data_IF_328242622400
#
_entry.id   IF_328242622400
#
_cell.length_a   1.000
_cell.length_b   1.000
_cell.length_c   1.000
_cell.angle_alpha   90.00
_cell.angle_beta   90.00
_cell.angle_gamma   90.00
#
_symmetry.space_group_name_H-M   'P 1'
#
loop_
_entity.id
_entity.type
_entity.pdbx_description
1 polymer ?
#
# COMPACT_ATOMS: atom_id res chain seq x y z
N UNK A 1 8.77 -17.44 -15.18
CA UNK A 1 7.65 -17.31 -13.80
C UNK A 1 7.51 -16.02 -13.61
N UNK A 2 7.25 -15.33 -14.62
CA UNK A 2 6.90 -13.77 -14.59
C UNK A 2 6.71 -13.26 -16.24
N UNK A 3 6.08 -14.20 -17.42
CA UNK A 3 5.89 -13.71 -18.63
C UNK A 3 4.70 -12.58 -18.41
N UNK A 4 3.53 -13.05 -17.62
CA UNK A 4 2.00 -12.39 -18.09
C UNK A 4 2.22 -10.62 -17.51
N UNK A 5 3.04 -10.44 -16.67
CA UNK A 5 3.54 -9.47 -15.44
C UNK A 5 4.51 -8.87 -16.47
N UNK A 6 5.25 -9.09 -16.79
CA UNK A 6 6.58 -8.63 -17.47
C UNK A 6 6.24 -8.23 -19.19
N UNK A 7 5.25 -8.92 -19.64
CA UNK A 7 4.47 -8.47 -20.92
C UNK A 7 3.51 -7.20 -20.87
N UNK A 8 2.65 -7.35 -19.89
CA UNK A 8 1.94 -5.98 -19.51
C UNK A 8 3.02 -5.12 -19.08
N UNK A 9 4.14 -5.33 -18.66
CA UNK A 9 4.70 -4.25 -18.37
C UNK A 9 5.60 -3.76 -19.75
N UNK A 10 5.62 -4.87 -20.87
CA UNK A 10 6.38 -4.63 -22.19
C UNK A 10 5.39 -4.05 -23.19
N UNK A 11 4.31 -4.62 -23.05
CA UNK A 11 3.28 -4.57 -24.12
C UNK A 11 3.26 -2.55 -24.35
N UNK A 12 3.17 -2.58 -25.74
CA UNK A 12 3.25 -1.58 -26.18
C UNK A 12 1.99 -0.41 -25.70
N UNK A 13 2.65 0.63 -24.56
CA UNK A 13 1.73 1.09 -24.08
C UNK A 13 0.68 2.35 -24.54
N UNK A 14 1.31 2.68 -26.02
CA UNK A 14 0.18 3.27 -27.19
C UNK A 14 -1.13 2.22 -28.00
N UNK A 15 -1.05 1.33 -28.12
CA UNK A 15 -1.72 0.20 -28.58
C UNK A 15 -3.20 0.26 -27.61
N UNK A 16 -4.24 0.67 -28.37
CA UNK A 16 -5.21 0.56 -27.52
C UNK A 16 -5.67 -0.82 -27.15
N UNK A 17 -5.52 -2.17 -28.37
CA UNK A 17 -5.67 -3.28 -27.73
C UNK A 17 -5.21 -3.98 -26.40
N UNK A 18 -3.78 -3.59 -26.66
CA UNK A 18 -3.19 -3.94 -25.54
C UNK A 18 -3.65 -3.17 -23.99
N UNK A 19 -3.90 -2.05 -23.97
CA UNK A 19 -4.45 -1.54 -23.09
C UNK A 19 -5.40 -2.61 -22.55
N UNK A 20 -6.30 -2.96 -23.42
CA UNK A 20 -7.51 -3.15 -22.98
C UNK A 20 -7.42 -4.95 -22.69
N UNK A 21 -6.53 -5.29 -23.13
CA UNK A 21 -6.29 -6.90 -22.94
C UNK A 21 -5.44 -6.85 -21.41
N UNK A 22 -4.74 -6.05 -21.14
CA UNK A 22 -4.60 -5.26 -19.39
C UNK A 22 -5.18 -5.27 -18.26
N UNK A 23 -6.14 -4.66 -19.30
CA UNK A 23 -7.33 -3.96 -18.09
C UNK A 23 -8.62 -5.50 -17.64
N UNK A 24 -8.51 -5.78 -18.56
CA UNK A 24 -9.35 -7.31 -18.60
C UNK A 24 -8.76 -8.09 -17.61
N UNK A 25 -7.24 -8.28 -17.83
CA UNK A 25 -6.82 -9.34 -17.59
C UNK A 25 -6.68 -8.84 -15.28
N UNK A 26 -6.30 -7.56 -15.41
CA UNK A 26 -6.56 -7.18 -14.12
C UNK A 26 -7.34 -7.05 -13.12
N UNK A 27 -8.83 -7.21 -14.47
CA UNK A 27 -10.29 -7.09 -13.80
C UNK A 27 -10.59 -8.60 -12.75
N UNK A 28 -9.58 -9.80 -13.32
CA UNK A 28 -9.94 -10.96 -13.38
C UNK A 28 -9.10 -11.56 -11.72
N UNK A 29 -8.13 -10.19 -11.47
CA UNK A 29 -7.64 -10.30 -10.44
C UNK A 29 -8.25 -10.47 -9.00
N UNK A 30 -8.74 -11.47 -7.66
CA UNK A 30 -7.65 -12.82 -7.98
C UNK A 30 -8.32 -13.55 -8.36
N UNK A 31 -9.34 -13.57 -8.29
CA UNK A 31 -10.16 -15.25 -9.41
C UNK A 31 -9.72 -15.94 -10.37
N UNK A 32 -9.31 -15.44 -11.62
CA UNK A 32 -8.34 -16.11 -12.36
C UNK A 32 -7.19 -15.32 -12.18
N UNK A 33 -6.23 -15.50 -11.32
CA UNK A 33 -4.83 -15.20 -11.49
C UNK A 33 -4.00 -16.35 -12.13
N UNK A 34 -2.84 -16.05 -13.10
CA UNK A 34 -1.99 -17.15 -13.18
C UNK A 34 -1.64 -17.63 -11.51
N UNK A 35 -1.42 -19.18 -11.72
CA UNK A 35 -0.87 -19.62 -10.52
C UNK A 35 0.72 -18.69 -10.08
N UNK A 36 1.30 -17.91 -11.61
CA UNK A 36 2.34 -17.41 -10.72
C UNK A 36 2.27 -15.86 -10.17
N UNK A 37 0.90 -15.59 -9.49
CA UNK A 37 0.24 -14.35 -9.11
C UNK A 37 0.08 -14.55 -7.94
N UNK A 38 -0.03 -16.15 -7.24
CA UNK A 38 -0.78 -16.56 -5.97
C UNK A 38 -0.50 -16.17 -5.06
N UNK A 39 -0.71 -15.56 -4.23
CA UNK A 39 -0.28 -15.71 -2.53
C UNK A 39 0.89 -13.88 -2.98
N UNK A 40 2.10 -14.60 -2.38
CA UNK A 40 2.85 -13.59 -2.33
C UNK A 40 3.79 -12.77 -3.33
N UNK A 41 3.54 -13.37 -4.81
CA UNK A 41 4.33 -13.17 -5.94
C UNK A 41 3.31 -12.14 -6.05
N UNK A 42 1.78 -12.00 -5.88
CA UNK A 42 0.89 -10.98 -6.45
C UNK A 42 1.88 -9.58 -6.07
N UNK A 43 2.68 -9.32 -5.04
CA UNK A 43 2.80 -8.05 -4.76
C UNK A 43 4.32 -8.05 -5.11
N UNK A 44 4.32 -8.82 -6.05
CA UNK A 44 5.41 -8.59 -7.26
C UNK A 44 5.12 -7.79 -8.24
N UNK A 45 4.64 -8.64 -9.28
CA UNK A 45 3.63 -8.74 -10.48
C UNK A 45 2.93 -7.59 -10.64
N UNK A 46 1.96 -7.07 -9.77
CA UNK A 46 0.79 -5.63 -10.24
C UNK A 46 1.82 -4.93 -9.56
N UNK A 47 1.68 -4.20 -8.54
CA UNK A 47 2.68 -3.20 -8.06
C UNK A 47 3.64 -2.40 -9.05
N UNK A 48 4.09 -2.39 -9.78
CA UNK A 48 4.90 -2.13 -11.06
C UNK A 48 3.79 -1.76 -12.23
N UNK A 49 2.95 -1.71 -12.57
CA UNK A 49 1.84 -1.36 -12.88
C UNK A 49 1.13 0.31 -12.52
N UNK A 50 1.08 0.55 -11.26
CA UNK A 50 1.52 1.47 -10.27
C UNK A 50 2.10 2.94 -11.54
N UNK A 51 3.45 2.22 -11.87
CA UNK A 51 3.87 3.38 -13.33
C UNK A 51 3.97 2.95 -14.52
N UNK A 52 2.45 2.69 -14.62
CA UNK A 52 2.75 2.26 -16.29
C UNK A 52 2.04 3.95 -17.01
N UNK A 53 2.29 4.09 -18.02
CA UNK A 53 2.02 5.72 -18.47
C UNK A 53 0.56 5.21 -18.71
N UNK A 54 -0.27 4.25 -18.89
CA UNK A 54 -1.75 4.52 -19.85
C UNK A 54 -2.71 5.01 -17.88
N UNK A 55 -3.41 5.49 -17.94
CA UNK A 55 -4.18 6.00 -16.70
C UNK A 55 -5.17 4.78 -16.72
N UNK A 56 -5.82 4.26 -17.39
CA UNK A 56 -6.69 3.18 -17.13
C UNK A 56 -5.88 1.86 -16.55
N UNK A 57 -4.30 1.38 -17.14
CA UNK A 57 -3.93 0.29 -16.29
C UNK A 57 -3.90 0.68 -14.99
N UNK A 58 -3.46 1.99 -15.03
CA UNK A 58 -2.98 2.17 -13.27
C UNK A 58 -4.46 2.34 -12.61
N UNK A 59 -5.27 2.75 -13.10
CA UNK A 59 -6.48 2.54 -12.05
C UNK A 59 -6.72 0.71 -12.10
N UNK A 60 -7.10 -0.03 -13.09
CA UNK A 60 -7.25 -1.43 -12.96
C UNK A 60 -6.14 -2.18 -12.22
N UNK A 61 -4.98 -1.77 -11.95
CA UNK A 61 -4.13 -2.22 -11.18
C UNK A 61 -4.11 -1.67 -9.55
N UNK A 62 -4.77 -0.41 -9.34
CA UNK A 62 -5.05 -0.32 -7.74
C UNK A 62 -6.38 -1.02 -7.55
N UNK A 63 -7.59 -1.57 -8.47
CA UNK A 63 -8.58 -2.37 -8.30
C UNK A 63 -8.19 -3.46 -8.11
N UNK A 64 -7.40 -4.15 -8.79
CA UNK A 64 -7.15 -5.50 -8.52
C UNK A 64 -6.12 -5.06 -6.99
N UNK A 65 -5.03 -4.94 -6.82
CA UNK A 65 -4.62 -4.77 -5.73
C UNK A 65 -5.51 -4.59 -4.39
N UNK A 66 -6.40 -3.91 -4.41
CA UNK A 66 -7.72 -3.60 -3.41
C UNK A 66 -8.38 -4.77 -3.38
N UNK A 67 -9.02 -5.32 -4.22
CA UNK A 67 -9.53 -6.89 -4.61
C UNK A 67 -8.51 -7.86 -3.64
N UNK A 68 -7.11 -7.88 -3.89
CA UNK A 68 -6.06 -8.69 -3.42
C UNK A 68 -6.14 -8.68 -2.22
N UNK A 69 -6.01 -7.53 -1.51
CA UNK A 69 -5.54 -6.95 0.22
C UNK A 69 -6.61 -7.76 0.03
N UNK A 70 -8.18 -7.22 0.32
CA UNK A 70 -9.57 -7.89 0.99
C UNK A 70 -9.24 -9.15 0.66
N UNK A 71 -8.96 -9.80 -0.11
CA UNK A 71 -9.23 -11.63 0.11
C UNK A 71 -8.06 -12.27 0.14
N UNK A 72 -7.00 -11.79 0.19
CA UNK A 72 -5.68 -12.45 0.54
C UNK A 72 -4.62 -11.96 1.20
N UNK A 73 -4.59 -12.72 2.83
CA UNK A 73 -3.59 -11.96 3.85
C UNK A 73 -2.59 -11.83 3.90
N UNK A 74 -2.26 -13.11 2.82
CA UNK A 74 -0.93 -13.43 2.97
C UNK A 74 -0.01 -12.93 1.91
N UNK A 75 -0.96 -11.68 1.01
CA UNK A 75 -0.34 -10.68 -0.04
C UNK A 75 -0.33 -9.45 0.40
N UNK A 76 -0.62 -9.04 1.58
CA UNK A 76 -1.13 -7.32 2.11
C UNK A 76 0.25 -7.03 2.25
N UNK A 77 1.52 -7.66 2.88
CA UNK A 77 2.32 -6.79 3.23
C UNK A 77 3.25 -6.55 1.69
N UNK A 78 3.26 -7.85 0.99
CA UNK A 78 3.95 -7.92 0.03
C UNK A 78 3.18 -6.20 -1.02
N UNK A 79 1.86 -6.07 -1.33
CA UNK A 79 1.16 -5.59 -2.02
C UNK A 79 1.79 -4.00 -1.27
N UNK A 80 1.76 -3.91 -0.14
CA UNK A 80 2.39 -2.39 0.07
C UNK A 80 3.43 -1.71 -0.03
N UNK A 81 4.04 -2.85 0.42
CA UNK A 81 5.80 -2.96 0.30
C UNK A 81 6.08 -2.90 -1.37
N UNK A 82 5.27 -3.95 -2.74
CA UNK A 82 5.50 -3.34 -3.86
C UNK A 82 5.32 -1.77 -4.15
N UNK A 83 4.42 -1.46 -4.29
CA UNK A 83 3.73 0.22 -4.36
C UNK A 83 4.68 1.29 -3.78
N UNK A 84 4.97 0.74 -2.28
CA UNK A 84 6.29 2.04 -2.05
C UNK A 84 7.41 1.75 -2.88
N UNK A 85 7.31 0.74 -2.95
CA UNK A 85 9.14 0.25 -3.74
C UNK A 85 8.97 1.15 -5.32
N UNK A 86 7.91 1.43 -5.69
CA UNK A 86 7.55 1.78 -7.31
C UNK A 86 8.01 3.34 -6.71
N UNK A 87 7.14 3.96 -6.03
CA UNK A 87 7.00 5.48 -5.25
C UNK A 87 8.85 5.79 -5.02
N UNK A 88 9.34 5.01 -4.46
CA UNK A 88 11.12 4.97 -4.13
C UNK A 88 11.66 5.09 -5.27
N UNK A 89 11.49 4.37 -6.53
CA UNK A 89 12.48 3.59 -7.49
C UNK A 89 12.25 4.84 -8.70
N UNK A 90 14.11 5.19 -8.97
CA UNK A 90 13.98 6.13 -10.53
C UNK A 90 13.42 5.64 -11.38
N UNK A 91 12.23 6.31 -12.51
CA UNK A 91 12.33 5.44 -13.54
C UNK A 91 13.49 4.77 -14.30
N UNK A 92 14.06 3.67 -14.84
CA UNK A 92 14.81 2.83 -15.13
C UNK A 92 14.84 1.91 -15.63
N UNK A 93 15.14 1.42 -17.04
CA UNK A 93 15.47 0.51 -17.79
C UNK A 93 15.29 -1.14 -17.45
N UNK A 94 14.32 -1.64 -17.11
CA UNK A 94 13.76 -2.85 -16.50
C UNK A 94 13.16 -2.45 -14.98
N UNK A 95 13.44 -1.87 -14.62
CA UNK A 95 12.56 -1.71 -13.25
C UNK A 95 11.61 -0.27 -13.40
N UNK A 96 10.36 -0.50 -12.61
CA UNK A 96 9.57 0.53 -12.67
C UNK A 96 9.19 1.13 -11.53
N UNK A 97 9.36 2.49 -11.84
CA UNK A 97 9.65 3.34 -11.07
C UNK A 97 8.88 4.67 -11.22
N UNK A 98 8.49 5.76 -10.58
CA UNK A 98 7.89 6.65 -10.97
C UNK A 98 8.64 8.10 -10.51
N UNK A 99 8.33 8.90 -11.97
CA UNK A 99 9.15 10.69 -12.31
C UNK A 99 8.31 11.10 -10.79
N UNK A 100 9.47 12.12 -10.26
CA UNK A 100 9.03 12.66 -9.45
C UNK A 100 8.31 14.28 -10.37
N UNK A 101 7.93 14.03 -11.58
CA UNK A 101 8.06 14.90 -12.39
C UNK A 101 6.75 14.60 -13.48
N UNK A 102 6.48 13.16 -13.05
CA UNK A 102 5.00 12.69 -13.50
C UNK A 102 4.16 12.76 -12.84
N UNK A 103 3.48 14.16 -12.17
CA UNK A 103 2.48 14.32 -11.68
C UNK A 103 1.21 13.39 -11.29
N UNK A 104 0.58 12.76 -12.44
CA UNK A 104 -0.08 11.75 -12.92
C UNK A 104 0.17 10.55 -12.30
N UNK A 105 1.11 9.96 -12.31
CA UNK A 105 1.95 8.58 -12.20
C UNK A 105 1.59 8.77 -10.56
N UNK A 106 2.77 9.83 -10.17
CA UNK A 106 2.94 9.85 -8.62
C UNK A 106 1.67 10.31 -8.00
N UNK A 107 0.53 10.84 -8.36
CA UNK A 107 -0.79 11.07 -7.35
C UNK A 107 -1.20 9.87 -7.96
N UNK A 108 -1.50 9.04 -8.87
CA UNK A 108 -2.01 8.23 -8.70
C UNK A 108 -1.45 6.63 -8.21
N UNK A 109 -0.38 6.91 -7.98
CA UNK A 109 0.78 5.57 -7.43
C UNK A 109 0.33 6.05 -5.58
N UNK A 110 0.21 7.39 -5.24
CA UNK A 110 0.05 7.55 -3.47
C UNK A 110 -1.44 7.05 -3.35
N UNK A 111 -2.64 7.61 -4.28
CA UNK A 111 -3.82 7.17 -4.18
C UNK A 111 -3.94 5.66 -4.16
N UNK A 112 -3.49 5.02 -4.77
CA UNK A 112 -3.02 3.29 -4.71
C UNK A 112 -2.82 3.16 -3.54
N UNK A 113 -1.42 3.26 -2.63
CA UNK A 113 -0.94 2.99 -1.72
C UNK A 113 -2.20 3.47 -0.64
N UNK A 114 -2.40 4.23 -0.67
CA UNK A 114 -3.84 4.90 0.30
C UNK A 114 -4.59 3.85 0.59
N UNK A 115 -5.25 3.57 -0.78
CA UNK A 115 -6.42 2.98 -0.95
C UNK A 115 -6.29 1.06 -0.41
N UNK A 116 -4.98 0.74 -0.70
CA UNK A 116 -4.94 -0.39 -0.37
C UNK A 116 -4.37 -0.50 1.16
N UNK A 117 -3.98 0.60 1.80
CA UNK A 117 -3.89 0.66 3.25
C UNK A 117 -4.93 0.23 4.02
N UNK A 118 -6.04 1.52 3.46
CA UNK A 118 -7.16 1.35 3.75
C UNK A 118 -8.28 0.27 3.94
N UNK A 119 -8.04 -0.62 2.69
CA UNK A 119 -8.56 -1.86 2.53
C UNK A 119 -8.35 -2.60 3.30
N UNK A 120 -6.42 -3.03 3.74
CA UNK A 120 -6.28 -3.69 5.03
C UNK A 120 -6.96 -3.10 6.46
N UNK A 121 -6.75 -2.21 6.48
CA UNK A 121 -7.23 -1.91 7.55
C UNK A 121 -8.80 -1.91 8.21
N UNK A 122 -9.43 -1.69 6.89
CA UNK A 122 -11.01 -2.04 7.35
C UNK A 122 -11.01 -3.94 6.98
N UNK A 123 -10.06 -5.02 6.66
CA UNK A 123 -10.38 -6.12 6.69
C UNK A 123 -9.94 -6.81 8.36
N UNK A 124 -8.72 -5.75 8.85
CA UNK A 124 -8.63 -5.81 10.24
C UNK A 124 -9.54 -5.81 11.29
N UNK A 125 -10.44 -4.31 11.50
CA UNK A 125 -11.50 -4.56 11.56
C UNK A 125 -12.61 -5.42 11.58
N UNK A 126 -12.64 -5.81 10.51
CA UNK A 126 -13.95 -6.34 9.96
C UNK A 126 -13.79 -7.73 10.88
N UNK A 127 -12.61 -7.98 10.89
CA UNK A 127 -12.24 -9.32 12.06
C UNK A 127 -12.11 -9.45 12.70
N UNK A 128 -11.82 -8.41 13.69
CA UNK A 128 -11.68 -7.97 15.31
C UNK A 128 -13.53 -8.22 15.29
N UNK A 129 -14.42 -7.31 14.50
CA UNK A 129 -15.69 -7.06 15.26
C UNK A 129 -16.57 -8.79 15.12
N UNK A 130 -15.77 -9.90 14.13
CA UNK A 130 -16.34 -11.00 13.50
C UNK A 130 -15.99 -12.01 14.71
N UNK A 131 -14.83 -12.27 14.96
CA UNK A 131 -14.16 -12.79 16.40
C UNK A 131 -14.96 -12.60 17.71
N UNK A 132 -15.28 -11.21 18.12
CA UNK A 132 -16.25 -10.86 19.01
C UNK A 132 -17.38 -11.32 19.20
N UNK A 133 -18.20 -11.69 17.59
CA UNK A 133 -19.48 -12.49 17.68
C UNK A 133 -19.28 -13.69 17.52
N UNK A 134 -18.52 -14.19 17.26
CA UNK A 134 -18.29 -15.88 17.87
C UNK A 134 -17.24 -16.00 18.62
N UNK A 135 -17.21 -15.63 19.27
CA UNK A 135 -16.83 -16.00 20.87
C UNK A 135 -17.46 -16.70 21.87
N UNK A 136 -18.39 -17.65 21.18
CA UNK A 136 -19.01 -18.91 22.23
C UNK A 136 -18.61 -19.93 21.35
N UNK A 137 -17.88 -20.04 20.36
CA UNK A 137 -17.16 -21.61 20.09
C UNK A 137 -15.54 -21.72 19.59
N UNK A 138 -15.18 -22.53 20.30
CA UNK A 138 -13.68 -22.78 20.19
C UNK A 138 -12.45 -22.58 19.42
N UNK A 139 -11.50 -22.12 20.46
CA UNK A 139 -10.13 -22.39 20.32
C UNK A 139 -9.70 -23.62 19.43
N UNK A 140 -9.05 -23.74 18.21
CA UNK A 140 -8.56 -24.48 17.84
C UNK A 140 -7.84 -23.67 16.91
N UNK A 141 -6.28 -24.05 17.08
CA UNK A 141 -4.76 -23.92 17.30
C UNK A 141 -4.77 -23.76 15.34
N UNK A 142 -4.24 -22.44 15.23
CA UNK A 142 -3.95 -22.39 14.38
C UNK A 142 -2.23 -22.04 14.07
N UNK A 143 -1.13 -22.54 14.07
CA UNK A 143 0.28 -22.35 13.43
C UNK A 143 0.51 -20.81 13.89
N UNK A 144 1.63 -20.93 14.54
CA UNK A 144 1.94 -19.46 14.62
C UNK A 144 3.08 -19.56 13.56
N UNK A 145 2.77 -18.82 12.89
CA UNK A 145 2.95 -18.47 11.10
C UNK A 145 3.33 -17.35 11.63
N UNK A 146 4.71 -17.03 11.96
CA UNK A 146 5.19 -15.86 12.48
C UNK A 146 4.74 -14.00 11.49
N UNK A 147 3.80 -14.04 12.12
CA UNK A 147 2.74 -12.71 11.40
C UNK A 147 3.81 -11.29 11.33
N UNK A 148 4.18 -11.12 10.07
CA UNK A 148 5.47 -10.10 9.84
C UNK A 148 4.74 -8.80 10.49
N UNK A 149 4.87 -8.51 11.10
CA UNK A 149 4.26 -6.74 11.32
C UNK A 149 4.31 -6.29 10.19
N UNK A 150 3.38 -5.06 10.11
CA UNK A 150 3.41 -4.47 8.88
C UNK A 150 4.13 -3.17 9.18
N UNK A 151 5.24 -2.96 8.48
CA UNK A 151 6.19 -2.58 8.34
C UNK A 151 6.01 -0.85 8.10
N UNK A 152 5.52 0.22 8.09
CA UNK A 152 5.15 1.65 7.72
C UNK A 152 6.92 2.20 6.85
N UNK A 153 7.83 2.12 7.61
CA UNK A 153 9.33 2.75 7.24
C UNK A 153 8.97 3.16 5.55
N UNK A 154 9.00 2.31 4.75
CA UNK A 154 8.70 2.42 2.88
C UNK A 154 7.78 3.24 2.66
N UNK A 155 6.90 3.29 3.26
CA UNK A 155 5.33 3.90 2.77
C UNK A 155 5.62 5.01 3.19
N UNK A 156 6.16 5.40 4.52
CA UNK A 156 6.62 6.66 5.04
C UNK A 156 7.44 7.77 4.36
N UNK A 157 8.62 6.80 4.24
CA UNK A 157 9.78 7.25 2.97
C UNK A 157 9.22 7.67 1.69
N UNK A 158 8.42 7.14 1.47
CA UNK A 158 8.10 7.31 -0.04
C UNK A 158 6.99 8.72 0.25
N UNK A 159 5.81 8.69 1.34
CA UNK A 159 4.91 9.99 1.47
C UNK A 159 6.02 11.09 1.41
N UNK A 160 7.00 10.97 2.41
CA UNK A 160 7.99 12.23 2.83
C UNK A 160 8.46 12.63 1.27
N UNK A 161 9.39 11.89 0.81
CA UNK A 161 9.64 12.07 -0.41
C UNK A 161 8.40 12.47 -1.53
N UNK A 162 7.55 12.81 -1.73
CA UNK A 162 6.52 13.24 -1.78
C UNK A 162 5.96 14.69 -1.54
N UNK A 163 6.30 14.75 -0.47
CA UNK A 163 5.84 16.00 0.05
C UNK A 163 6.74 17.22 -0.63
N UNK A 164 8.08 16.83 -1.20
CA UNK A 164 8.97 17.81 -1.74
C UNK A 164 8.52 17.94 -3.52
N UNK A 165 7.77 17.61 -3.76
CA UNK A 165 7.06 17.71 -5.18
C UNK A 165 6.63 18.95 -5.50
N UNK A 166 6.78 19.66 -6.05
CA UNK A 166 6.49 20.83 -6.70
C UNK A 166 5.10 21.00 -7.21
N UNK A 167 4.42 19.77 -7.30
CA UNK A 167 2.69 19.94 -7.36
C UNK A 167 2.32 19.49 -6.48
N UNK A 168 1.15 20.52 -6.31
CA UNK A 168 0.38 20.63 -5.11
C UNK A 168 -0.68 19.37 -5.11
N UNK A 169 -1.08 18.63 -6.26
CA UNK A 169 -1.69 17.79 -5.83
C UNK A 169 -1.14 16.40 -5.69
N UNK A 170 0.34 16.60 -6.10
CA UNK A 170 1.09 15.27 -5.50
C UNK A 170 1.52 15.23 -4.19
N UNK A 171 1.39 16.60 -3.19
CA UNK A 171 1.63 16.52 -2.13
C UNK A 171 0.54 16.24 -1.01
N UNK A 172 -0.77 16.66 -1.75
CA UNK A 172 -2.19 16.21 -0.76
C UNK A 172 -2.39 14.88 -0.98
N UNK A 173 -2.14 14.24 -2.14
CA UNK A 173 -2.14 12.60 -2.47
C UNK A 173 -1.11 12.31 -1.08
N UNK A 174 0.02 13.02 -1.06
CA UNK A 174 0.88 11.90 -0.16
C UNK A 174 0.89 12.21 1.38
N UNK A 175 -0.04 13.61 1.83
CA UNK A 175 -0.60 13.63 2.88
C UNK A 175 -1.68 13.19 3.50
N UNK A 176 -2.68 12.50 2.45
CA UNK A 176 -3.82 11.71 2.50
C UNK A 176 -3.06 9.90 2.49
N UNK A 177 -2.15 9.63 1.65
CA UNK A 177 -1.48 8.39 2.02
C UNK A 177 -0.69 8.34 2.77
N UNK A 178 0.31 9.31 3.72
CA UNK A 178 0.75 9.31 5.18
C UNK A 178 -0.03 8.78 6.20
N UNK A 179 -1.50 9.66 6.28
CA UNK A 179 -2.28 9.06 6.95
C UNK A 179 -3.13 8.09 7.36
N UNK A 180 -3.06 7.49 6.16
CA UNK A 180 -3.74 6.08 5.81
C UNK A 180 -2.53 5.16 6.38
N UNK A 181 -1.19 5.34 6.21
CA UNK A 181 -0.15 4.68 6.53
C UNK A 181 -0.23 4.57 8.59
N UNK A 182 -0.66 5.80 8.56
CA UNK A 182 -0.63 6.01 9.88
C UNK A 182 -1.32 5.11 10.96
N UNK A 183 -2.90 5.48 10.10
CA UNK A 183 -3.65 4.40 10.92
C UNK A 183 -3.66 2.68 10.67
N UNK A 184 -3.29 2.46 9.49
CA UNK A 184 -3.12 1.09 9.00
C UNK A 184 -1.78 0.59 10.47
N UNK A 185 -0.97 1.40 10.47
CA UNK A 185 0.01 0.88 11.19
C UNK A 185 -0.73 1.11 13.02
N UNK A 186 -1.12 1.91 13.19
CA UNK A 186 -2.58 1.99 14.78
C UNK A 186 -2.70 0.45 14.77
N UNK A 187 -3.60 0.36 13.48
CA UNK A 187 -4.33 -1.10 13.66
C UNK A 187 -4.05 -2.41 14.01
N UNK A 188 -2.95 -2.95 12.90
CA UNK A 188 -2.02 -3.50 12.84
C UNK A 188 -1.37 -4.21 14.37
N UNK A 189 -0.76 -2.68 15.25
CA UNK A 189 -0.51 -2.77 16.89
C UNK A 189 -1.80 -3.33 17.68
N UNK A 190 -2.74 -3.13 17.28
CA UNK A 190 -4.05 -2.97 18.09
C UNK A 190 -4.35 -4.51 17.72
N UNK A 191 -4.23 -4.67 16.72
CA UNK A 191 -4.67 -6.23 16.55
C UNK A 191 -3.81 -7.08 16.99
N UNK A 192 -2.56 -7.12 17.51
CA UNK A 192 -1.60 -7.85 18.23
C UNK A 192 -1.80 -7.83 19.85
N UNK A 193 -1.94 -6.47 19.63
CA UNK A 193 -2.36 -6.51 21.75
C UNK A 193 -3.65 -7.20 22.20
N UNK A 194 -4.70 -7.53 21.14
CA UNK A 194 -5.73 -8.26 21.46
C UNK A 194 -5.73 -9.75 21.06
N UNK A 195 -4.81 -9.83 20.75
CA UNK A 195 -4.65 -11.55 19.97
C UNK A 195 -3.35 -11.92 20.62
N UNK A 196 -2.85 -11.66 21.95
CA UNK A 196 -2.34 -12.18 22.94
C UNK A 196 -2.33 -12.15 23.86
N UNK A 197 -3.27 -13.13 24.56
CA UNK A 197 -3.49 -13.15 26.17
C UNK A 197 -2.23 -13.61 26.56
N UNK A 198 -1.67 -13.21 28.05
CA UNK A 198 -0.96 -13.50 28.86
C UNK A 198 0.52 -13.55 28.18
N UNK A 199 1.41 -12.60 28.66
CA UNK A 199 2.52 -12.82 28.47
C UNK A 199 3.20 -11.73 29.53
N UNK A 200 3.48 -11.72 30.96
CA UNK A 200 3.95 -10.69 31.29
C UNK A 200 4.88 -9.51 31.08
N UNK A 201 5.32 -8.44 31.63
CA UNK A 201 5.80 -7.06 31.22
C UNK A 201 7.38 -7.54 30.31
N UNK A 202 7.70 -7.93 29.59
CA UNK A 202 8.23 -8.16 28.44
C UNK A 202 8.49 -6.34 28.04
N UNK A 203 9.88 -6.15 28.62
CA UNK A 203 10.24 -4.84 27.94
C UNK A 203 10.37 -4.48 26.50
N UNK A 204 9.19 -3.91 26.22
CA UNK A 204 9.00 -3.19 25.35
C UNK A 204 9.92 -1.87 25.23
N UNK A 205 11.19 -2.08 23.99
CA UNK A 205 11.74 -1.03 24.01
C UNK A 205 10.70 -0.21 23.17
N UNK A 206 10.57 1.02 23.50
CA UNK A 206 10.18 1.67 22.52
C UNK A 206 10.27 2.06 21.23
N UNK A 207 9.72 1.24 20.12
CA UNK A 207 9.24 1.20 18.96
C UNK A 207 9.19 2.59 18.65
N UNK A 208 10.82 3.20 18.09
CA UNK A 208 10.89 5.04 17.42
C UNK A 208 9.84 4.86 17.06
N UNK A 209 9.14 6.21 17.45
CA UNK A 209 8.18 6.88 16.71
C UNK A 209 7.83 7.06 15.59
N UNK A 210 6.76 6.95 14.83
CA UNK A 210 6.52 6.85 13.43
C UNK A 210 7.10 7.57 12.96
N UNK A 211 7.39 8.17 11.42
CA UNK A 211 7.95 9.31 11.12
C UNK A 211 6.80 10.30 10.72
N UNK A 212 5.66 9.47 10.56
CA UNK A 212 4.34 10.69 9.89
C UNK A 212 3.57 11.28 11.36
N UNK A 213 4.10 10.20 12.46
CA UNK A 213 3.52 10.86 14.22
C UNK A 213 4.81 12.30 14.42
N UNK A 214 5.58 11.99 14.25
CA UNK A 214 6.50 13.64 14.60
C UNK A 214 6.20 14.63 13.49
N UNK A 215 5.69 14.19 12.19
CA UNK A 215 5.64 15.39 11.09
C UNK A 215 3.80 15.85 11.65
N UNK A 216 3.21 15.17 11.98
CA UNK A 216 1.67 15.51 12.13
C UNK A 216 2.07 16.30 13.38
N UNK A 217 3.00 15.79 14.29
CA UNK A 217 3.06 17.32 15.28
C UNK A 217 3.73 18.62 15.03
N UNK A 218 4.31 18.68 14.01
CA UNK A 218 4.74 19.78 13.84
C UNK A 218 4.23 20.19 12.09
N UNK A 219 3.13 19.28 11.82
CA UNK A 219 2.03 19.99 10.59
C UNK A 219 1.62 21.26 10.88
N UNK A 220 0.52 21.59 12.04
CA UNK A 220 0.25 22.82 12.90
C UNK A 220 1.24 24.03 11.78
N UNK A 221 2.62 23.71 12.88
CA UNK A 221 3.62 24.90 12.84
C UNK A 221 3.98 25.09 11.11
N UNK A 222 3.91 24.05 10.51
CA UNK A 222 4.22 24.37 8.90
C UNK A 222 3.15 24.84 8.04
N UNK A 223 1.88 24.56 8.51
CA UNK A 223 0.84 25.47 7.91
C UNK A 223 0.74 26.63 8.09
N UNK A 224 1.11 27.14 9.47
CA UNK A 224 1.09 28.30 9.56
C UNK A 224 2.40 29.43 9.34
N UNK A 225 3.13 28.97 9.41
CA UNK A 225 4.69 29.34 8.69
C UNK A 225 4.71 29.14 7.05
N UNK A 226 3.57 28.67 6.99
CA UNK A 226 3.51 28.67 5.03
C UNK A 226 2.42 29.80 4.73
N UNK A 227 1.25 30.01 5.76
CA UNK A 227 0.25 31.23 5.47
C UNK A 227 0.71 32.57 6.16
N UNK A 228 2.14 32.74 6.64
CA UNK A 228 1.97 33.60 7.57
C UNK A 228 3.42 34.49 7.26
N UNK A 229 3.80 34.80 5.89
CA UNK A 229 4.77 35.56 4.92
C UNK A 229 4.47 36.66 4.18
N UNK A 230 3.34 37.31 4.60
CA UNK A 230 3.26 38.46 4.05
C UNK A 230 3.18 39.55 5.14
N UNK A 231 4.18 39.83 5.56
CA UNK A 231 4.11 41.26 6.62
C UNK A 231 5.61 41.85 6.78
#
# INVERSE_FOLDING_TARGET
>A
LGATASALQRADPTSSASVVVATALLRCVPLIAPEEWRGRALGEAVPPLCAHPHPAVRAAARDAMRRAVASTPAARDTIVQGVAGVLLSPPSTGRAGISLTDADAATSAARTLRDVCETWRDACETRATTHLATSDASSRGGSAETKKAFDPSRSEAAGLLMMCSPHAEVRVAAVEMLREVAKLSAATRHARASGGGDDGPRSVLPSAPSMSSIVESHAGDMVLSALGAEG
#
